data_IF_416463615842
#
_entry.id   IF_416463615842
#
_cell.length_a   1.000
_cell.length_b   1.000
_cell.length_c   1.000
_cell.angle_alpha   90.00
_cell.angle_beta   90.00
_cell.angle_gamma   90.00
#
_symmetry.space_group_name_H-M   'P 1'
#
loop_
_entity.id
_entity.type
_entity.pdbx_description
1 polymer ?
#
# COMPACT_ATOMS: atom_id res chain seq x y z
N UNK A 1 10.50 -15.46 -9.84
CA UNK A 1 11.11 -14.54 -8.70
C UNK A 1 10.74 -15.07 -7.35
N UNK A 2 12.17 -15.06 -6.85
CA UNK A 2 11.99 -15.13 -5.41
C UNK A 2 11.33 -14.41 -4.39
N UNK A 3 10.54 -14.59 -3.62
CA UNK A 3 9.18 -13.55 -2.88
C UNK A 3 9.76 -12.51 -2.30
N UNK A 4 11.19 -12.71 -1.68
CA UNK A 4 11.63 -11.77 -0.98
C UNK A 4 12.50 -10.20 -2.06
N UNK A 5 12.82 -11.05 -3.34
CA UNK A 5 12.86 -10.16 -4.46
C UNK A 5 11.99 -9.27 -5.45
N UNK A 6 10.98 -9.81 -5.16
CA UNK A 6 9.68 -9.25 -5.78
C UNK A 6 9.48 -7.95 -4.75
N UNK A 7 9.17 -8.60 -3.45
CA UNK A 7 9.07 -7.31 -2.39
C UNK A 7 9.89 -5.64 -2.54
N UNK A 8 11.19 -6.71 -2.49
CA UNK A 8 12.23 -5.73 -2.46
C UNK A 8 12.27 -4.62 -3.78
N UNK A 9 11.60 -5.44 -5.03
CA UNK A 9 11.96 -4.27 -5.70
C UNK A 9 10.87 -3.08 -6.04
N UNK A 10 9.43 -3.11 -5.29
CA UNK A 10 8.96 -1.99 -4.72
C UNK A 10 10.00 -0.75 -4.76
N UNK A 11 11.27 -0.67 -3.68
CA UNK A 11 12.17 -0.03 -3.19
C UNK A 11 12.72 0.29 -4.45
N UNK A 12 12.86 0.05 -5.58
CA UNK A 12 13.46 0.59 -6.93
C UNK A 12 12.73 1.65 -7.37
N UNK A 13 13.21 3.18 -7.89
CA UNK A 13 12.03 4.15 -8.12
C UNK A 13 12.22 3.69 -9.57
N UNK A 14 10.23 4.16 -10.04
CA UNK A 14 10.12 4.08 -11.11
C UNK A 14 9.61 2.69 -11.50
N UNK A 15 11.27 2.07 -11.29
CA UNK A 15 10.90 0.00 -11.23
C UNK A 15 9.54 -0.66 -10.38
N UNK A 16 9.67 0.06 -9.04
CA UNK A 16 8.38 -0.04 -8.15
C UNK A 16 7.17 0.36 -8.65
N UNK A 17 6.99 1.35 -9.12
CA UNK A 17 5.49 2.09 -10.07
C UNK A 17 5.34 0.92 -11.72
N UNK A 18 6.33 0.77 -11.90
CA UNK A 18 5.90 -0.66 -13.06
C UNK A 18 5.49 -1.77 -12.82
N UNK A 19 6.27 -2.06 -11.27
CA UNK A 19 5.72 -3.34 -11.33
C UNK A 19 4.56 -3.43 -10.44
N UNK A 20 4.09 -2.60 -9.85
CA UNK A 20 2.59 -2.31 -9.25
C UNK A 20 1.63 -2.30 -10.14
N UNK A 21 1.52 -1.93 -10.95
CA UNK A 21 1.01 -1.54 -12.08
C UNK A 21 0.94 -3.06 -13.05
N UNK A 22 1.82 -3.81 -12.99
CA UNK A 22 1.96 -4.86 -13.43
C UNK A 22 1.29 -6.42 -12.69
N UNK A 23 2.01 -5.73 -10.87
CA UNK A 23 1.15 -7.24 -10.11
C UNK A 23 -0.21 -7.17 -9.86
N UNK A 24 -1.16 -5.76 -10.24
CA UNK A 24 -2.01 -5.31 -10.04
C UNK A 24 -3.12 -5.84 -11.27
N UNK A 25 -2.47 -5.61 -12.58
CA UNK A 25 -2.70 -6.00 -13.45
C UNK A 25 -2.78 -7.44 -13.74
N UNK A 26 -1.93 -8.24 -13.23
CA UNK A 26 -2.01 -9.45 -12.89
C UNK A 26 -3.17 -10.12 -12.32
N UNK A 27 -3.60 -9.73 -10.84
CA UNK A 27 -4.70 -10.10 -10.41
C UNK A 27 -5.78 -9.66 -10.94
N UNK A 28 -5.59 -8.32 -11.00
CA UNK A 28 -7.31 -7.92 -11.97
C UNK A 28 -7.57 -9.17 -13.10
N UNK A 29 -6.99 -9.70 -13.73
CA UNK A 29 -6.83 -10.98 -14.64
C UNK A 29 -7.47 -12.11 -14.21
N UNK A 30 -6.60 -12.61 -12.89
CA UNK A 30 -7.15 -13.58 -11.67
C UNK A 30 -8.61 -13.54 -11.51
N UNK A 31 -8.69 -12.27 -10.94
CA UNK A 31 -10.03 -11.92 -10.35
C UNK A 31 -11.23 -11.92 -11.55
N UNK A 32 -11.30 -11.35 -12.85
CA UNK A 32 -12.17 -11.90 -14.29
C UNK A 32 -12.57 -13.22 -14.42
N UNK A 33 -11.19 -14.06 -14.55
CA UNK A 33 -10.90 -15.63 -14.25
C UNK A 33 -12.22 -15.85 -13.85
N UNK A 34 -11.98 -16.02 -12.50
CA UNK A 34 -12.50 -16.55 -11.22
C UNK A 34 -14.58 -15.89 -11.46
N UNK A 35 -14.64 -14.60 -12.11
CA UNK A 35 -16.07 -14.16 -12.42
C UNK A 35 -16.36 -13.22 -11.05
N UNK A 36 -15.10 -13.00 -9.98
CA UNK A 36 -14.75 -11.95 -9.08
C UNK A 36 -16.19 -10.85 -9.32
N UNK A 37 -16.85 -10.04 -8.41
CA UNK A 37 -17.20 -8.82 -8.45
C UNK A 37 -15.85 -7.83 -7.88
N UNK A 38 -14.87 -8.03 -7.49
CA UNK A 38 -13.66 -7.24 -7.16
C UNK A 38 -13.38 -6.80 -8.27
N UNK A 39 -12.87 -5.79 -8.39
CA UNK A 39 -12.03 -4.82 -9.12
C UNK A 39 -10.91 -4.21 -8.30
N UNK A 40 -9.54 -4.42 -9.22
CA UNK A 40 -9.12 -3.38 -8.55
C UNK A 40 -8.15 -2.55 -10.05
N UNK A 41 -7.77 -1.33 -9.87
CA UNK A 41 -7.54 -0.55 -11.18
C UNK A 41 -6.05 -0.64 -11.07
N UNK A 42 -5.08 -0.95 -12.15
CA UNK A 42 -3.83 -1.69 -11.94
C UNK A 42 -3.42 0.22 -11.94
N UNK A 43 -3.54 0.98 -12.73
CA UNK A 43 -3.08 2.87 -12.89
C UNK A 43 -3.09 3.08 -11.02
N UNK A 44 -4.44 2.85 -10.69
CA UNK A 44 -4.59 3.31 -9.23
C UNK A 44 -3.29 3.37 -7.96
N UNK A 45 -3.12 1.53 -8.42
CA UNK A 45 -1.79 1.00 -6.91
C UNK A 45 -0.44 1.49 -8.36
N UNK A 46 -0.32 1.74 -9.01
CA UNK A 46 0.66 2.23 -9.81
C UNK A 46 1.31 3.93 -9.34
N UNK A 47 -0.11 4.47 -9.10
CA UNK A 47 -0.22 6.13 -8.42
C UNK A 47 0.22 5.87 -7.19
N UNK A 48 -0.16 5.06 -6.49
CA UNK A 48 -0.36 4.95 -4.75
C UNK A 48 1.34 4.74 -4.89
N UNK A 49 2.13 3.85 -4.94
CA UNK A 49 3.47 3.21 -5.32
C UNK A 49 4.15 4.47 -5.57
N UNK A 50 3.82 5.41 -6.68
CA UNK A 50 4.61 6.51 -7.10
C UNK A 50 4.39 7.41 -6.14
N UNK A 51 2.99 7.93 -5.69
CA UNK A 51 2.87 8.87 -4.58
C UNK A 51 4.05 8.73 -3.47
N UNK A 52 3.88 7.37 -2.97
CA UNK A 52 4.64 6.68 -2.48
C UNK A 52 6.38 6.75 -2.51
N UNK A 53 6.56 6.98 -3.74
CA UNK A 53 8.22 6.76 -4.19
C UNK A 53 9.03 8.79 -3.96
N UNK A 54 7.52 9.47 -4.63
CA UNK A 54 8.13 10.76 -4.23
C UNK A 54 7.99 11.63 -3.21
N UNK A 55 7.22 10.58 -1.95
CA UNK A 55 7.25 11.42 -0.71
C UNK A 55 8.23 10.51 -0.18
N UNK A 56 8.63 9.38 0.20
CA UNK A 56 9.56 8.63 0.42
C UNK A 56 11.27 9.92 0.57
N UNK A 57 11.29 10.37 -0.47
CA UNK A 57 12.57 11.21 -1.03
C UNK A 57 12.90 12.05 0.16
N UNK A 58 11.86 12.85 1.10
CA UNK A 58 11.72 13.89 1.82
C UNK A 58 12.14 13.74 3.23
N UNK A 59 12.94 12.56 3.65
CA UNK A 59 13.67 12.25 5.00
C UNK A 59 14.49 12.97 5.64
N UNK A 60 14.50 14.68 4.96
CA UNK A 60 15.57 15.46 5.85
C UNK A 60 14.45 16.13 6.86
N UNK A 61 14.38 16.22 7.55
CA UNK A 61 13.89 17.06 9.54
C UNK A 61 12.62 17.14 9.29
N UNK A 62 12.69 16.51 10.68
CA UNK A 62 10.44 16.31 10.82
C UNK A 62 9.98 17.76 11.47
N UNK A 63 10.63 19.08 11.26
CA UNK A 63 10.19 20.17 11.34
C UNK A 63 9.00 20.81 10.62
N UNK A 64 9.48 20.49 9.05
CA UNK A 64 8.15 21.44 8.13
C UNK A 64 6.88 20.55 8.07
N UNK A 65 5.98 21.02 8.37
CA UNK A 65 4.12 20.78 8.08
C UNK A 65 4.20 20.15 7.56
N UNK A 66 4.20 20.79 5.93
CA UNK A 66 4.08 20.47 4.40
C UNK A 66 4.86 18.62 4.32
N UNK A 67 6.06 18.69 4.73
CA UNK A 67 6.67 17.54 4.51
C UNK A 67 5.88 16.30 5.81
N UNK A 68 5.85 16.47 6.83
CA UNK A 68 4.73 15.83 7.86
C UNK A 68 3.42 15.55 6.85
N UNK A 69 2.94 16.33 6.11
CA UNK A 69 1.21 16.00 5.58
C UNK A 69 1.98 15.08 4.57
N UNK A 70 2.97 15.34 3.76
CA UNK A 70 3.66 14.53 2.63
C UNK A 70 3.35 13.01 3.14
N UNK A 71 4.55 12.50 4.49
CA UNK A 71 4.98 12.13 4.74
C UNK A 71 3.15 10.89 5.28
N UNK A 72 2.77 11.61 5.50
CA UNK A 72 1.29 10.82 6.10
C UNK A 72 0.33 9.97 4.55
N UNK A 73 0.34 11.07 3.53
CA UNK A 73 -0.19 10.75 2.27
C UNK A 73 0.88 9.46 1.58
N UNK A 74 1.86 9.08 2.09
CA UNK A 74 2.83 8.37 1.56
C UNK A 74 2.10 7.08 2.23
N UNK A 75 2.72 6.98 3.73
CA UNK A 75 2.06 5.88 4.31
C UNK A 75 0.56 5.13 4.36
N UNK A 76 -0.67 6.24 3.81
CA UNK A 76 -1.48 5.79 3.66
C UNK A 76 -1.96 5.34 2.46
N UNK A 77 -1.23 5.85 1.31
CA UNK A 77 -0.81 5.53 -0.02
C UNK A 77 -0.45 3.48 -0.31
N UNK A 78 1.00 3.84 0.38
CA UNK A 78 1.43 2.63 0.55
C UNK A 78 0.84 1.22 1.51
N UNK A 79 0.10 1.56 1.92
CA UNK A 79 -0.85 0.78 3.32
C UNK A 79 -2.06 0.43 2.21
N UNK A 80 -2.75 1.42 1.49
CA UNK A 80 -4.07 0.80 0.52
C UNK A 80 -3.66 0.04 -0.30
N UNK A 81 -2.25 0.07 -1.14
CA UNK A 81 -1.60 -0.67 -1.97
C UNK A 81 -1.82 -1.81 -1.49
N UNK A 82 -1.01 -2.64 -0.23
CA UNK A 82 -0.77 -3.99 0.22
C UNK A 82 -2.43 -4.09 0.71
N UNK A 83 -3.39 -3.23 1.01
CA UNK A 83 -4.40 -3.80 1.97
C UNK A 83 -5.14 -4.44 0.83
N UNK A 84 -5.59 -3.62 -0.49
CA UNK A 84 -6.22 -3.72 -1.21
C UNK A 84 -5.98 -5.13 -2.30
N UNK A 85 -4.55 -5.08 -2.72
CA UNK A 85 -3.63 -6.21 -3.00
C UNK A 85 -3.89 -7.31 -2.24
N UNK A 86 -3.93 -7.74 -0.87
CA UNK A 86 -3.87 -8.81 -0.41
C UNK A 86 -5.14 -8.91 -0.44
N UNK A 87 -6.38 -8.12 -0.11
CA UNK A 87 -8.23 -8.53 -0.14
C UNK A 87 -8.27 -8.93 -1.27
N UNK A 88 -8.20 -8.58 -2.53
CA UNK A 88 -7.87 -9.01 -3.98
C UNK A 88 -7.88 -10.55 -3.97
N UNK A 89 -6.14 -10.51 -3.62
CA UNK A 89 -5.27 -11.90 -4.10
C UNK A 89 -7.00 -12.77 -3.12
N UNK A 90 -6.65 -12.68 -1.83
CA UNK A 90 -8.05 -13.61 -0.99
C UNK A 90 -9.43 -13.83 -1.75
N UNK A 91 -9.76 -12.73 -2.71
CA UNK A 91 -10.56 -13.28 -3.42
C UNK A 91 -10.70 -14.06 -4.32
N UNK A 92 -9.79 -13.76 -5.00
CA UNK A 92 -9.53 -15.02 -6.17
C UNK A 92 -9.01 -16.04 -5.50
N UNK A 93 -8.29 -16.41 -4.50
CA UNK A 93 -7.67 -17.97 -3.63
C UNK A 93 -9.46 -18.69 -3.16
N UNK A 94 -10.38 -17.22 -2.50
CA UNK A 94 -11.44 -18.36 -1.99
C UNK A 94 -12.51 -18.73 -3.31
N UNK A 95 -12.25 -17.98 -4.81
CA UNK A 95 -13.74 -18.87 -5.48
C UNK A 95 -12.50 -19.27 -6.27
N UNK A 96 -11.65 -19.72 -6.86
CA UNK A 96 -10.82 -20.45 -7.84
C UNK A 96 -11.04 -21.79 -6.99
N UNK A 97 -11.39 -23.01 -8.01
CA UNK A 97 -11.05 -24.03 -8.10
C UNK A 97 -9.89 -24.87 -7.81
N UNK A 98 -10.00 -25.86 -6.70
CA UNK A 98 -8.99 -26.46 -5.67
C UNK A 98 -9.32 -26.44 -4.63
N UNK A 99 -8.10 -26.95 -3.97
CA UNK A 99 -8.02 -27.15 -2.09
C UNK A 99 -8.27 -25.53 -1.78
N UNK A 100 -8.82 -25.25 -0.55
CA UNK A 100 -8.98 -23.95 0.14
C UNK A 100 -7.56 -23.45 0.33
N UNK A 101 -7.54 -22.33 -0.05
CA UNK A 101 -6.29 -21.15 0.38
C UNK A 101 -6.65 -20.36 1.74
N UNK A 102 -5.99 -20.86 2.49
CA UNK A 102 -6.35 -19.61 4.04
C UNK A 102 -5.93 -18.00 3.49
N UNK A 103 -7.22 -17.71 3.64
CA UNK A 103 -6.88 -15.85 3.16
C UNK A 103 -5.74 -15.51 4.91
N UNK A 104 -5.00 -14.99 3.54
CA UNK A 104 -3.53 -13.91 4.13
C UNK A 104 -3.98 -12.63 5.00
N UNK A 105 -4.80 -12.44 5.04
CA UNK A 105 -5.39 -10.55 5.24
C UNK A 105 -5.07 -11.15 6.90
N UNK A 106 -4.36 -10.90 7.62
CA UNK A 106 -4.14 -11.43 9.61
C UNK A 106 -4.51 -10.12 9.58
N UNK A 107 -5.89 -10.03 11.20
CA UNK A 107 -5.14 -9.26 12.06
C UNK A 107 -4.42 -8.23 12.24
N UNK A 108 -3.00 -8.51 12.03
CA UNK A 108 -2.01 -8.34 11.96
C UNK A 108 -1.71 -7.03 11.26
N UNK A 109 -2.24 -7.00 10.10
CA UNK A 109 -2.36 -6.38 9.14
C UNK A 109 -3.40 -5.00 9.17
N UNK A 110 -4.34 -5.36 9.78
CA UNK A 110 -5.42 -4.06 10.13
C UNK A 110 -4.68 -3.79 11.51
N UNK A 111 -3.87 -4.27 12.17
CA UNK A 111 -2.88 -3.71 13.25
C UNK A 111 -2.48 -2.54 12.76
N UNK A 112 -1.21 -3.33 11.63
CA UNK A 112 -0.22 -2.31 10.90
C UNK A 112 -1.19 -1.11 10.60
N UNK A 113 -2.15 -0.90 9.84
CA UNK A 113 -3.10 0.10 9.23
C UNK A 113 -3.36 1.12 10.75
N UNK A 114 -4.08 0.21 11.58
CA UNK A 114 -4.29 1.36 12.49
C UNK A 114 -3.18 2.16 13.33
N UNK A 115 -1.75 1.16 13.79
CA UNK A 115 -0.37 1.66 13.85
C UNK A 115 -0.21 3.26 12.92
N UNK A 116 -0.36 2.95 11.69
CA UNK A 116 -0.07 3.96 10.66
C UNK A 116 -1.25 5.40 10.43
N UNK A 117 -2.14 4.67 10.90
CA UNK A 117 -3.27 5.89 11.68
C UNK A 117 -2.93 6.47 12.23
N UNK A 118 -2.92 6.05 13.47
CA UNK A 118 -2.50 6.52 14.81
C UNK A 118 -0.81 7.15 15.00
N UNK A 119 -0.13 6.85 13.97
CA UNK A 119 1.09 7.99 13.94
C UNK A 119 1.13 9.09 13.31
N UNK A 120 -0.55 8.85 11.97
CA UNK A 120 -0.58 10.04 12.08
C UNK A 120 -1.52 11.27 12.18
N UNK A 121 -2.50 10.84 13.14
CA UNK A 121 -3.01 11.73 14.94
C UNK A 121 -2.18 12.26 15.56
N UNK A 122 -1.43 11.58 15.94
CA UNK A 122 0.52 12.01 16.56
C UNK A 122 0.75 12.80 16.51
N UNK A 123 1.16 12.83 15.15
CA UNK A 123 2.00 13.36 14.42
C UNK A 123 1.72 14.91 13.76
N UNK A 124 0.28 14.65 13.58
CA UNK A 124 -0.83 15.98 13.31
C UNK A 124 -1.10 17.16 14.35
N UNK A 125 -1.29 16.50 15.73
CA UNK A 125 -1.47 16.77 16.93
C UNK A 125 -0.05 17.47 17.39
N UNK A 126 0.85 16.84 17.55
CA UNK A 126 2.31 17.41 17.57
C UNK A 126 2.69 18.15 16.95
N UNK A 127 2.22 18.53 15.66
CA UNK A 127 3.22 19.81 14.57
C UNK A 127 2.03 21.23 14.96
N UNK A 128 0.26 21.09 15.19
CA UNK A 128 -0.03 21.89 16.00
C UNK A 128 -0.45 22.53 16.89
N UNK A 129 0.61 21.53 17.84
CA UNK A 129 0.47 22.47 19.33
C UNK A 129 2.63 22.27 19.77
N UNK A 130 2.70 22.28 18.60
CA UNK A 130 4.41 22.80 19.18
C UNK A 130 4.10 24.69 18.76
N UNK A 131 4.99 25.22 19.95
CA UNK A 131 5.00 26.82 20.05
C UNK A 131 5.25 27.00 19.02
N UNK A 132 4.71 28.07 18.13
CA UNK A 132 5.69 29.10 17.24
C UNK A 132 6.43 30.20 18.42
N UNK A 133 7.36 29.94 18.10
CA UNK A 133 8.07 31.44 18.51
C UNK A 133 8.43 32.24 17.72
#
# INVERSE_FOLDING_TARGET
MQPAAHGASIFVPGFGTWQAYRHFALITRLLARVGSPLKVEPSTAALGTTVWWITWLHYSGFNDPVLVALNVIELTAGTAVVVFGQRALNAYWAIRPGPPAEGRVLPTDWFALGMAAAFFVLITISNVTVPTN
#
